data_IF_274245848208
#
_entry.id   IF_274245848208
#
_cell.length_a   1.000
_cell.length_b   1.000
_cell.length_c   1.000
_cell.angle_alpha   90.00
_cell.angle_beta   90.00
_cell.angle_gamma   90.00
#
_symmetry.space_group_name_H-M   'P 1'
#
loop_
_entity.id
_entity.type
_entity.pdbx_description
1 polymer ?
#
# COMPACT_ATOMS: atom_id res chain seq x y z
N UNK A 1 23.00 17.49 -7.63
CA UNK A 1 23.31 15.74 -7.37
C UNK A 1 21.35 15.43 -7.27
N UNK A 2 20.48 15.93 -7.83
CA UNK A 2 19.54 15.66 -7.37
C UNK A 2 19.06 14.31 -6.94
N UNK A 3 19.26 13.98 -5.74
CA UNK A 3 19.12 12.95 -4.90
C UNK A 3 17.54 12.32 -5.39
N UNK A 4 17.53 11.69 -6.72
CA UNK A 4 15.76 11.64 -6.92
C UNK A 4 15.30 10.05 -5.45
N UNK A 5 14.54 11.20 -4.46
CA UNK A 5 13.92 10.47 -3.52
C UNK A 5 12.70 9.56 -3.97
N UNK A 6 13.08 8.44 -3.75
CA UNK A 6 12.29 7.06 -4.42
C UNK A 6 11.18 7.31 -3.42
N UNK A 7 10.03 8.23 -3.93
CA UNK A 7 8.65 8.11 -3.27
C UNK A 7 8.36 6.74 -3.29
N UNK A 8 8.37 6.02 -2.10
CA UNK A 8 7.50 4.69 -2.69
C UNK A 8 6.17 5.24 -3.05
N UNK A 9 5.50 4.01 -4.03
CA UNK A 9 4.02 4.49 -4.58
C UNK A 9 3.30 4.54 -3.88
N UNK A 10 2.34 5.26 -3.37
CA UNK A 10 1.34 5.24 -2.39
C UNK A 10 0.23 4.86 -3.11
N UNK A 11 -0.78 3.86 -2.59
CA UNK A 11 -1.96 3.74 -2.80
C UNK A 11 -3.15 3.50 -2.24
N UNK A 12 -4.34 3.84 -2.87
CA UNK A 12 -5.37 4.10 -2.05
C UNK A 12 -6.11 2.65 -2.03
N UNK A 13 -7.00 2.60 -1.01
CA UNK A 13 -8.01 1.31 -0.96
C UNK A 13 -8.25 1.05 -2.12
N UNK A 14 -8.90 -0.33 -2.22
CA UNK A 14 -9.17 -0.81 -3.96
C UNK A 14 -8.55 -0.82 -4.90
N UNK A 15 -7.25 -0.38 -4.64
CA UNK A 15 -5.98 0.63 -5.92
C UNK A 15 -5.88 -1.21 -5.97
N UNK A 16 -4.91 -1.91 -7.44
CA UNK A 16 -4.63 -3.03 -7.58
C UNK A 16 -3.26 -2.93 -8.65
N UNK A 17 -2.13 -2.54 -7.58
CA UNK A 17 -1.19 -2.33 -7.44
C UNK A 17 -0.17 -3.72 -8.38
N UNK A 18 -1.03 -4.99 -7.97
CA UNK A 18 -0.60 -6.04 -8.08
C UNK A 18 0.19 -6.80 -7.16
N UNK A 19 0.42 -7.99 -7.62
CA UNK A 19 1.00 -8.46 -6.12
C UNK A 19 2.38 -8.11 -5.76
N UNK A 20 2.32 -7.92 -4.33
CA UNK A 20 3.67 -7.29 -2.92
C UNK A 20 3.19 -7.00 -1.82
N UNK A 21 3.93 -6.98 -1.09
CA UNK A 21 3.46 -6.64 0.45
C UNK A 21 3.45 -5.37 0.39
N UNK A 22 2.57 -5.07 0.98
CA UNK A 22 1.95 -3.40 1.22
C UNK A 22 1.85 -2.79 2.91
N UNK A 23 2.29 -2.03 3.45
CA UNK A 23 1.78 -1.55 4.77
C UNK A 23 0.98 -0.33 4.79
N UNK A 24 0.49 -0.28 5.52
CA UNK A 24 -0.62 1.22 5.77
C UNK A 24 -0.32 2.12 6.58
N UNK A 25 -0.74 3.10 7.21
CA UNK A 25 0.02 4.10 7.56
C UNK A 25 -0.14 3.29 9.29
N UNK A 26 -1.22 2.83 10.05
CA UNK A 26 -1.58 1.81 11.15
C UNK A 26 -0.57 0.91 11.48
N UNK A 27 -0.09 0.46 10.35
CA UNK A 27 1.61 -0.42 10.93
C UNK A 27 1.24 -1.73 10.35
N UNK A 28 -0.16 -2.32 9.47
CA UNK A 28 -0.58 -3.46 9.31
C UNK A 28 0.30 -3.63 7.53
N UNK A 29 0.68 -5.13 7.28
CA UNK A 29 0.94 -5.56 6.57
C UNK A 29 -0.04 -6.49 5.91
N UNK A 30 -0.43 -6.45 4.84
CA UNK A 30 -0.94 -7.12 3.41
C UNK A 30 -0.33 -7.51 2.79
N UNK A 31 -0.37 -8.99 2.32
CA UNK A 31 -0.07 -9.61 1.04
C UNK A 31 -0.92 -9.80 0.07
N UNK A 32 -0.89 -9.12 -0.93
CA UNK A 32 -1.71 -9.26 -2.34
C UNK A 32 -0.94 -9.92 -3.10
N UNK A 33 -1.93 -10.93 -3.57
CA UNK A 33 -1.96 -11.67 -5.06
C UNK A 33 -1.98 -11.09 -6.37
N UNK A 34 -2.23 -11.68 -7.39
CA UNK A 34 -2.63 -11.08 -8.53
C UNK A 34 -3.90 -11.01 -9.02
N UNK A 35 -4.21 -9.51 -9.72
CA UNK A 35 -5.54 -9.28 -8.80
C UNK A 35 -6.66 -8.68 -8.23
N UNK A 36 -5.58 -8.56 -6.45
CA UNK A 36 -6.28 -8.12 -5.48
C UNK A 36 -6.53 -6.57 -5.61
N UNK A 37 -7.49 -6.15 -4.54
CA UNK A 37 -7.57 -4.56 -4.46
C UNK A 37 -6.67 -4.89 -3.22
N UNK A 38 -6.59 -3.65 -2.86
CA UNK A 38 -5.83 -3.21 -1.91
C UNK A 38 -7.08 -2.65 -1.02
N UNK A 39 -7.24 -3.68 0.51
CA UNK A 39 -8.54 -3.88 1.31
C UNK A 39 -8.37 -2.62 1.89
N UNK A 40 -9.21 -2.17 2.88
CA UNK A 40 -9.87 -1.13 3.81
C UNK A 40 -8.71 -1.61 5.24
N UNK A 41 -8.09 -0.46 6.09
CA UNK A 41 -7.24 -0.85 6.69
C UNK A 41 -8.46 -1.49 7.99
N UNK A 42 -8.14 -2.56 8.53
CA UNK A 42 -9.19 -3.29 9.33
C UNK A 42 -9.24 -2.40 10.85
N UNK A 43 -8.38 -1.51 11.44
CA UNK A 43 -8.45 -0.89 12.31
C UNK A 43 -8.59 0.43 12.74
N UNK A 44 -9.03 1.21 11.16
CA UNK A 44 -8.76 2.52 11.10
C UNK A 44 -10.38 2.78 10.34
N UNK A 45 -10.36 1.87 9.60
CA UNK A 45 -11.99 1.88 8.61
C UNK A 45 -12.16 2.65 7.59
N UNK A 46 -11.16 4.03 7.58
CA UNK A 46 -11.35 5.18 6.87
C UNK A 46 -9.80 5.37 5.68
N UNK A 47 -9.92 5.74 4.62
CA UNK A 47 -9.20 6.19 3.79
C UNK A 47 -7.37 6.10 4.34
N UNK A 48 -7.33 4.36 3.80
CA UNK A 48 -5.47 4.41 4.18
C UNK A 48 -4.84 4.63 3.29
N UNK A 49 -3.74 5.34 3.60
CA UNK A 49 -2.89 4.86 2.33
C UNK A 49 -1.66 4.13 2.22
N UNK A 50 -1.45 2.87 1.37
CA UNK A 50 -0.99 1.50 1.21
C UNK A 50 0.44 2.31 0.23
N UNK A 51 1.62 1.47 1.07
CA UNK A 51 3.06 1.80 0.70
C UNK A 51 3.33 0.60 0.01
N UNK A 52 3.76 0.07 -0.83
CA UNK A 52 4.69 -1.15 -1.41
C UNK A 52 5.81 -1.22 -0.26
N UNK A 53 5.79 -2.58 0.53
CA UNK A 53 7.43 -2.88 0.94
C UNK A 53 8.29 -3.74 -0.15
N UNK A 54 9.16 -3.02 -0.70
CA UNK A 54 10.09 -3.81 -2.12
C UNK A 54 10.96 -4.87 -0.77
#
# INVERSE_FOLDING_TARGET
MIRHKEVMPVFSIGAKPGKGKFLDACGHTVQLEDDEALPACPQCAHEVRWWRLV
#
